data_IF_451336938465
#
_entry.id   IF_451336938465
#
_cell.length_a   1.000
_cell.length_b   1.000
_cell.length_c   1.000
_cell.angle_alpha   90.00
_cell.angle_beta   90.00
_cell.angle_gamma   90.00
#
_symmetry.space_group_name_H-M   'P 1'
#
loop_
_entity.id
_entity.type
_entity.pdbx_description
1 polymer ?
#
# COMPACT_ATOMS: atom_id res chain seq x y z
N UNK A 1 -17.28 14.10 10.32
CA UNK A 1 -16.71 14.33 9.31
C UNK A 1 -17.01 13.08 8.36
N UNK A 2 -17.89 13.11 7.19
CA UNK A 2 -18.10 11.79 6.41
C UNK A 2 -17.05 11.10 5.91
N UNK A 3 -16.67 9.83 6.10
CA UNK A 3 -15.64 8.86 5.64
C UNK A 3 -15.18 9.34 4.38
N UNK A 4 -14.32 9.24 3.85
CA UNK A 4 -13.63 8.65 2.48
C UNK A 4 -14.30 7.41 2.36
N UNK A 5 -15.26 6.57 1.80
CA UNK A 5 -15.79 5.93 1.69
C UNK A 5 -15.42 5.22 0.16
N UNK A 6 -14.66 3.94 0.51
CA UNK A 6 -14.53 3.31 -0.74
C UNK A 6 -16.05 2.35 -1.10
N UNK A 7 -16.02 1.56 -2.45
CA UNK A 7 -16.89 0.94 -2.42
C UNK A 7 -16.92 -0.44 -2.06
N UNK A 8 -17.47 -1.27 -2.16
CA UNK A 8 -18.04 -2.57 -1.44
C UNK A 8 -16.81 -3.24 -2.27
N UNK A 9 -16.29 -3.10 -3.74
CA UNK A 9 -15.27 -3.52 -4.62
C UNK A 9 -14.24 -3.57 -4.94
N UNK A 10 -13.84 -1.61 -4.29
CA UNK A 10 -12.85 -1.52 -3.80
C UNK A 10 -12.15 -1.58 -2.76
N UNK A 11 -12.90 -1.62 -1.37
CA UNK A 11 -12.44 -2.19 -0.32
C UNK A 11 -12.10 -3.59 -0.33
N UNK A 12 -12.42 -4.26 -1.00
CA UNK A 12 -12.56 -5.71 -1.40
C UNK A 12 -10.97 -6.35 -2.08
N UNK A 13 -10.61 -4.98 -2.96
CA UNK A 13 -9.36 -5.15 -3.76
C UNK A 13 -8.22 -4.70 -2.74
N UNK A 14 -8.48 -3.31 -2.43
CA UNK A 14 -7.56 -2.90 -1.37
C UNK A 14 -7.00 -3.47 -0.40
N UNK A 15 -8.36 -4.04 0.46
CA UNK A 15 -8.07 -5.27 1.60
C UNK A 15 -6.97 -6.70 0.83
N UNK A 16 -6.84 -7.10 0.07
CA UNK A 16 -6.36 -8.25 -0.77
C UNK A 16 -4.56 -7.82 -1.17
N UNK A 17 -4.68 -6.75 -1.68
CA UNK A 17 -3.40 -5.91 -1.90
C UNK A 17 -2.88 -5.75 -0.69
N UNK A 18 -3.57 -4.97 0.15
CA UNK A 18 -2.72 -4.53 1.44
C UNK A 18 -2.36 -5.67 1.79
N UNK A 19 -2.85 -6.67 2.10
CA UNK A 19 -2.73 -7.91 3.03
C UNK A 19 -1.22 -8.38 2.35
N UNK A 20 -1.76 -8.09 1.37
CA UNK A 20 0.26 -9.26 1.10
C UNK A 20 1.60 -8.07 1.22
N UNK A 21 1.02 -6.38 1.11
CA UNK A 21 2.22 -5.44 1.32
C UNK A 21 2.52 -5.75 2.52
N UNK A 22 1.38 -5.67 3.43
CA UNK A 22 2.00 -5.51 5.23
C UNK A 22 2.39 -6.47 5.30
N UNK A 23 2.82 -7.63 5.19
CA UNK A 23 3.35 -9.17 5.44
C UNK A 23 4.90 -8.83 4.81
N UNK A 24 5.03 -8.25 3.61
CA UNK A 24 5.96 -7.97 3.09
C UNK A 24 7.01 -6.70 3.61
N UNK A 25 5.92 -5.83 3.93
CA UNK A 25 6.39 -4.29 4.41
C UNK A 25 6.94 -4.82 6.07
N UNK A 26 6.33 -5.36 7.12
CA UNK A 26 6.66 -5.90 8.03
C UNK A 26 8.55 -6.83 8.11
N UNK A 27 7.74 -7.48 7.38
CA UNK A 27 9.77 -8.71 7.12
C UNK A 27 10.75 -7.74 6.84
N UNK A 28 10.10 -7.14 5.49
CA UNK A 28 11.86 -5.83 5.25
C UNK A 28 12.44 -4.94 6.29
N UNK A 29 11.13 -4.32 6.88
CA UNK A 29 11.49 -3.49 8.14
C UNK A 29 12.21 -4.58 8.98
N UNK A 30 11.78 -5.34 9.37
CA UNK A 30 12.65 -6.09 10.28
C UNK A 30 14.14 -6.30 10.00
N UNK A 31 13.95 -6.77 9.22
CA UNK A 31 15.43 -6.75 8.46
C UNK A 31 16.43 -6.00 8.22
N UNK A 32 15.48 -4.31 8.06
CA UNK A 32 16.14 -3.28 7.59
C UNK A 32 16.96 -2.49 9.01
N UNK A 33 15.57 -2.71 10.20
CA UNK A 33 16.38 -2.52 11.48
C UNK A 33 17.26 -3.64 12.19
N UNK A 34 17.50 -4.77 11.32
CA UNK A 34 18.17 -5.66 12.56
C UNK A 34 19.71 -5.56 11.47
N UNK A 35 19.74 -4.84 10.44
CA UNK A 35 21.26 -4.51 9.79
C UNK A 35 21.06 -5.85 8.79
N UNK A 36 20.51 -6.71 8.62
CA UNK A 36 20.55 -7.83 7.62
C UNK A 36 20.45 -7.16 6.19
N UNK A 37 19.53 -6.10 6.10
CA UNK A 37 19.46 -6.01 4.78
C UNK A 37 19.92 -4.49 4.91
N UNK A 38 20.87 -4.08 4.06
CA UNK A 38 21.19 -2.78 3.63
C UNK A 38 20.31 -2.25 3.35
N UNK A 39 20.40 -0.58 3.79
CA UNK A 39 19.45 0.37 3.43
C UNK A 39 19.71 0.86 2.03
N UNK A 40 20.34 0.71 1.19
CA UNK A 40 20.84 0.98 -0.55
C UNK A 40 19.97 0.26 -1.05
N UNK A 41 19.41 -1.34 -0.32
CA UNK A 41 18.48 -1.93 -1.24
C UNK A 41 16.88 -1.17 -0.92
N UNK A 42 16.59 -0.37 -0.56
CA UNK A 42 15.66 0.58 -0.17
C UNK A 42 15.11 0.85 -1.58
N UNK A 43 15.41 1.46 -2.80
CA UNK A 43 14.89 1.32 -3.89
C UNK A 43 14.55 -0.12 -4.57
N UNK A 44 15.05 -1.35 -4.29
CA UNK A 44 14.26 -2.67 -4.57
C UNK A 44 13.59 -3.19 -4.25
N UNK A 45 13.27 -2.31 -2.54
CA UNK A 45 12.17 -2.95 -1.97
C UNK A 45 10.88 -1.80 -2.52
N UNK A 46 11.18 -1.01 -3.15
CA UNK A 46 10.27 -0.18 -3.35
C UNK A 46 9.51 -0.47 -4.62
N UNK A 47 10.69 -0.83 -5.80
CA UNK A 47 10.56 -1.54 -6.82
C UNK A 47 9.26 -3.00 -6.79
N UNK A 48 9.84 -3.72 -5.69
CA UNK A 48 8.48 -4.65 -4.92
C UNK A 48 7.59 -4.60 -4.56
N UNK A 49 7.22 -3.56 -3.94
CA UNK A 49 5.79 -2.79 -3.61
C UNK A 49 5.26 -1.90 -4.51
N UNK A 50 5.60 -2.13 -5.91
CA UNK A 50 5.01 -1.39 -6.69
C UNK A 50 4.89 -2.55 -7.47
N UNK A 51 5.56 -3.88 -7.79
CA UNK A 51 5.12 -5.05 -8.62
C UNK A 51 3.73 -5.44 -7.72
N UNK A 52 4.21 -5.11 -6.50
CA UNK A 52 2.99 -6.07 -5.43
C UNK A 52 1.54 -5.17 -5.88
N UNK A 53 1.51 -4.14 -6.30
CA UNK A 53 0.19 -3.56 -6.89
C UNK A 53 -0.19 -2.47 -5.90
N UNK A 54 0.74 -1.86 -4.69
CA UNK A 54 0.52 -0.57 -4.20
C UNK A 54 0.30 0.72 -4.96
N UNK A 55 0.49 0.55 -6.20
CA UNK A 55 0.28 1.59 -6.84
C UNK A 55 -1.68 1.46 -7.39
N UNK A 56 -2.14 0.27 -7.52
CA UNK A 56 -3.52 0.04 -7.56
C UNK A 56 -4.29 0.32 -5.83
N UNK A 57 -3.83 -0.20 -5.06
CA UNK A 57 -4.06 0.43 -3.47
C UNK A 57 -4.31 2.04 -3.61
N UNK A 58 -3.41 2.55 -4.01
CA UNK A 58 -3.14 4.09 -3.81
C UNK A 58 -4.18 5.01 -4.81
N UNK A 59 -4.15 4.65 -6.01
CA UNK A 59 -5.42 4.51 -7.11
C UNK A 59 -6.68 4.35 -6.68
N UNK A 60 -6.66 3.20 -5.77
CA UNK A 60 -8.40 3.47 -4.95
C UNK A 60 -8.76 4.63 -3.97
N UNK A 61 -7.44 4.55 -3.04
CA UNK A 61 -7.48 5.65 -2.13
C UNK A 61 -7.63 6.96 -2.67
N UNK A 62 -7.22 7.29 -3.93
CA UNK A 62 -7.31 8.46 -4.51
C UNK A 62 -8.61 8.52 -5.22
N UNK A 63 -8.83 7.75 -5.95
CA UNK A 63 -10.68 7.57 -6.57
C UNK A 63 -11.39 7.77 -5.51
N UNK A 64 -11.59 7.68 -4.05
CA UNK A 64 -12.30 7.37 -3.07
C UNK A 64 -11.88 8.89 -2.50
N UNK A 65 -10.68 10.05 -2.42
CA UNK A 65 -10.72 11.11 -2.08
C UNK A 65 -11.33 12.01 -2.60
N UNK A 66 -11.05 11.73 -4.40
CA UNK A 66 -11.78 12.76 -5.50
C UNK A 66 -13.37 12.75 -5.26
N UNK A 67 -13.97 11.90 -5.24
CA UNK A 67 -15.11 11.70 -4.45
C UNK A 67 -15.58 12.21 -3.46
N UNK A 68 -14.58 12.54 -2.17
CA UNK A 68 -15.05 13.39 -1.01
C UNK A 68 -14.82 14.56 -1.17
N UNK A 69 -13.93 15.00 -2.54
CA UNK A 69 -13.89 16.39 -2.68
C UNK A 69 -14.55 16.77 -3.33
N UNK A 70 -15.23 16.22 -4.29
CA UNK A 70 -16.35 16.63 -5.55
C UNK A 70 -17.83 16.79 -4.77
N UNK A 71 -17.73 16.55 -3.19
CA UNK A 71 -18.90 16.62 -2.59
C UNK A 71 -19.07 17.98 -1.84
#
# INVERSE_FOLDING_TARGET
>A
MLPVSLTADEAKEYSKIMSAIDVYRNEMTLKFIMGIEPLENFDSYLEQLDKMGINDALAIQQAALDRFNAR
#
